data_IF_326595955565
#
_entry.id   IF_326595955565
#
_cell.length_a   1.000
_cell.length_b   1.000
_cell.length_c   1.000
_cell.angle_alpha   90.00
_cell.angle_beta   90.00
_cell.angle_gamma   90.00
#
_symmetry.space_group_name_H-M   'P 1'
#
loop_
_entity.id
_entity.type
_entity.pdbx_description
1 polymer ?
#
# COMPACT_ATOMS: atom_id res chain seq x y z
N UNK A 1 -11.99 36.59 30.16
CA UNK A 1 -12.25 36.66 28.43
C UNK A 1 -12.28 35.50 28.00
N UNK A 2 -13.37 35.21 26.78
CA UNK A 2 -14.37 34.49 26.03
C UNK A 2 -13.52 34.24 24.75
N UNK A 3 -13.01 32.76 25.03
CA UNK A 3 -11.81 32.47 24.05
C UNK A 3 -13.02 31.78 22.49
N UNK A 4 -12.09 32.22 21.24
CA UNK A 4 -13.01 32.15 20.03
C UNK A 4 -12.24 31.44 18.94
N UNK A 5 -12.37 30.26 18.46
CA UNK A 5 -12.05 29.19 17.54
C UNK A 5 -12.58 29.90 16.25
N UNK A 6 -11.74 29.22 15.10
CA UNK A 6 -12.66 28.66 13.89
C UNK A 6 -14.15 28.63 13.79
N UNK A 7 -14.18 27.16 14.27
CA UNK A 7 -15.34 26.78 14.75
C UNK A 7 -16.55 27.13 15.66
N UNK A 8 -16.22 28.11 16.67
CA UNK A 8 -16.91 28.52 17.08
C UNK A 8 -17.48 30.09 16.55
N UNK A 9 -16.72 30.51 15.34
CA UNK A 9 -17.18 31.73 14.80
C UNK A 9 -18.00 31.25 13.78
N UNK A 10 -17.49 30.10 13.06
CA UNK A 10 -18.87 29.80 12.06
C UNK A 10 -19.92 29.47 12.35
N UNK A 11 -20.15 29.03 13.32
CA UNK A 11 -21.33 28.52 14.11
C UNK A 11 -22.07 29.47 14.25
N UNK A 12 -21.42 30.60 14.83
CA UNK A 12 -22.25 31.57 15.40
C UNK A 12 -22.50 32.15 14.27
N UNK A 13 -21.72 32.28 12.98
CA UNK A 13 -22.23 32.77 11.63
C UNK A 13 -23.52 32.00 10.86
N UNK A 14 -23.41 31.15 11.40
CA UNK A 14 -24.26 29.72 10.74
C UNK A 14 -26.17 29.70 11.75
N UNK A 15 -25.57 30.07 13.20
CA UNK A 15 -26.90 30.21 13.99
C UNK A 15 -26.33 30.54 15.08
N UNK A 16 -26.90 31.85 15.57
CA UNK A 16 -26.67 32.02 16.98
C UNK A 16 -26.92 30.84 17.54
N UNK A 17 -27.94 29.86 17.93
CA UNK A 17 -28.95 29.30 19.14
C UNK A 17 -27.62 28.57 18.77
N UNK A 18 -27.19 27.54 17.36
CA UNK A 18 -26.02 26.13 17.42
C UNK A 18 -24.80 26.79 17.86
N UNK A 19 -24.46 27.96 18.13
CA UNK A 19 -23.43 28.31 18.81
C UNK A 19 -23.74 28.51 20.38
N UNK A 20 -24.60 28.60 20.50
CA UNK A 20 -24.96 29.00 22.42
C UNK A 20 -25.26 27.61 22.93
N UNK A 21 -25.85 26.65 22.26
CA UNK A 21 -26.22 25.12 22.71
C UNK A 21 -24.78 24.22 22.72
N UNK A 22 -23.62 24.69 21.68
CA UNK A 22 -22.39 23.80 21.36
C UNK A 22 -21.36 24.67 22.12
N UNK A 23 -21.55 26.00 22.41
CA UNK A 23 -20.07 26.81 22.86
C UNK A 23 -20.56 27.16 24.23
N UNK A 24 -21.87 27.75 24.64
CA UNK A 24 -22.24 28.00 25.97
C UNK A 24 -22.31 26.97 26.66
N UNK A 25 -23.84 26.22 26.19
CA UNK A 25 -24.27 25.03 27.29
C UNK A 25 -23.22 23.79 27.36
N UNK A 26 -22.57 23.63 26.00
CA UNK A 26 -21.23 22.51 26.32
C UNK A 26 -22.15 21.23 25.50
N UNK A 27 -23.42 21.54 25.09
CA UNK A 27 -24.05 20.24 24.45
C UNK A 27 -23.19 19.50 23.44
N UNK A 28 -22.75 18.11 23.36
CA UNK A 28 -22.22 17.14 22.26
C UNK A 28 -23.61 15.72 21.80
N UNK A 29 -23.15 15.54 20.75
CA UNK A 29 -23.38 14.39 20.28
C UNK A 29 -23.14 13.36 21.03
N UNK A 30 -23.62 12.18 20.93
CA UNK A 30 -23.32 11.18 22.05
C UNK A 30 -22.71 10.19 20.79
N UNK A 31 -23.28 10.24 19.52
CA UNK A 31 -22.45 9.85 18.97
C UNK A 31 -21.41 10.60 17.77
N UNK A 32 -19.92 10.43 17.20
CA UNK A 32 -19.57 10.84 15.95
C UNK A 32 -20.12 10.93 14.42
N UNK A 33 -20.56 11.84 13.71
CA UNK A 33 -21.16 11.57 12.65
C UNK A 33 -20.16 10.83 11.93
N UNK A 34 -20.82 9.86 11.35
CA UNK A 34 -19.66 9.00 9.92
C UNK A 34 -18.82 9.99 9.08
N UNK A 35 -19.03 11.04 8.68
CA UNK A 35 -18.07 11.96 8.07
C UNK A 35 -17.22 12.29 9.17
N UNK A 36 -17.51 12.77 10.07
CA UNK A 36 -16.28 13.26 10.48
C UNK A 36 -15.44 12.11 11.35
N UNK A 37 -15.79 10.79 11.51
CA UNK A 37 -14.66 9.75 11.35
C UNK A 37 -14.01 9.49 10.01
N UNK A 38 -14.75 9.39 9.10
CA UNK A 38 -13.40 9.34 7.93
C UNK A 38 -12.70 10.68 7.93
N UNK A 39 -13.02 11.50 8.06
CA UNK A 39 -12.26 13.04 8.11
C UNK A 39 -11.14 13.04 8.71
N UNK A 40 -11.04 11.96 10.15
CA UNK A 40 -10.16 11.97 11.08
C UNK A 40 -9.24 10.96 10.62
N UNK A 41 -9.47 9.73 10.35
CA UNK A 41 -9.18 9.02 9.74
C UNK A 41 -8.00 9.39 8.14
N UNK A 42 -8.83 10.07 7.56
CA UNK A 42 -8.04 10.33 6.58
C UNK A 42 -6.91 11.31 6.85
N UNK A 43 -6.63 12.38 7.57
CA UNK A 43 -5.72 13.26 8.01
C UNK A 43 -4.80 12.38 8.95
N UNK A 44 -5.47 11.25 9.78
CA UNK A 44 -4.31 10.12 10.57
C UNK A 44 -3.69 9.37 9.00
N UNK A 45 -4.25 9.32 7.91
CA UNK A 45 -3.39 8.33 7.10
C UNK A 45 -2.35 9.31 6.05
N UNK A 46 -2.03 10.46 6.20
CA UNK A 46 -2.11 11.52 5.36
C UNK A 46 -0.56 11.89 6.40
N UNK A 47 -0.72 11.79 7.63
CA UNK A 47 0.23 12.33 8.63
C UNK A 47 1.39 11.19 8.82
N UNK A 48 0.83 9.91 8.95
CA UNK A 48 1.35 8.68 8.78
C UNK A 48 2.71 8.44 7.73
N UNK A 49 1.97 8.69 6.42
CA UNK A 49 2.55 8.72 5.17
C UNK A 49 3.62 9.60 4.59
N UNK A 50 3.48 10.98 5.08
CA UNK A 50 4.49 11.99 5.27
C UNK A 50 5.42 11.87 6.65
N UNK A 51 5.23 10.86 7.74
CA UNK A 51 6.39 11.06 8.86
C UNK A 51 8.07 10.75 8.08
N UNK A 52 8.85 11.02 8.80
CA UNK A 52 10.73 11.15 8.50
C UNK A 52 10.87 10.39 9.52
N UNK A 53 12.23 9.56 9.59
CA UNK A 53 12.18 8.35 10.47
C UNK A 53 13.02 9.83 12.00
N UNK A 54 13.09 9.43 12.56
CA UNK A 54 13.26 10.08 13.92
C UNK A 54 12.52 9.83 14.96
N UNK A 55 12.27 10.48 16.03
CA UNK A 55 11.44 10.68 17.12
C UNK A 55 9.69 10.34 17.12
N UNK A 56 9.41 9.49 17.36
CA UNK A 56 7.62 9.20 17.15
C UNK A 56 7.17 10.08 17.15
N UNK A 57 6.13 10.97 16.82
CA UNK A 57 5.33 11.96 17.67
C UNK A 57 3.94 11.42 18.13
N UNK A 58 3.46 10.24 17.98
CA UNK A 58 2.81 9.24 18.19
C UNK A 58 2.52 8.84 19.83
N UNK A 59 4.12 7.99 19.45
CA UNK A 59 4.50 7.45 20.94
C UNK A 59 4.94 7.93 22.20
N UNK A 60 5.09 9.24 22.45
CA UNK A 60 4.87 10.21 23.53
C UNK A 60 4.35 9.84 24.79
N UNK A 61 3.43 9.16 24.63
CA UNK A 61 2.25 8.64 25.70
C UNK A 61 1.58 7.39 25.50
N UNK A 62 2.44 6.46 25.60
CA UNK A 62 2.39 5.02 26.10
C UNK A 62 3.29 4.88 27.22
N UNK A 63 1.84 4.20 27.99
CA UNK A 63 3.02 3.45 29.02
C UNK A 63 3.30 1.89 28.57
N UNK A 64 3.90 1.01 29.32
CA UNK A 64 4.35 0.07 29.18
C UNK A 64 3.41 -1.11 28.60
N UNK A 65 2.34 -0.76 28.79
CA UNK A 65 0.82 -1.90 28.73
C UNK A 65 -0.06 -1.60 27.85
N UNK A 66 0.13 -0.41 27.16
CA UNK A 66 -0.62 0.20 26.10
C UNK A 66 -0.56 -1.16 24.74
N UNK A 67 -1.37 -0.27 23.92
CA UNK A 67 -1.67 -0.99 22.36
C UNK A 67 -0.27 -0.28 22.05
N UNK A 68 0.25 -1.45 20.91
CA UNK A 68 1.46 -1.35 20.35
C UNK A 68 1.18 0.14 19.21
N UNK A 69 2.35 1.27 19.13
CA UNK A 69 2.02 2.43 18.30
C UNK A 69 2.28 1.98 17.19
N UNK A 70 1.61 1.94 16.58
CA UNK A 70 0.79 1.44 14.46
C UNK A 70 2.39 1.98 13.92
N UNK A 71 2.75 3.18 14.65
CA UNK A 71 3.96 4.04 13.61
C UNK A 71 5.01 3.42 14.56
N UNK A 72 5.70 3.14 15.22
CA UNK A 72 7.01 2.87 15.53
C UNK A 72 7.24 1.86 16.75
N UNK A 73 5.63 0.61 16.59
CA UNK A 73 5.89 -0.46 17.54
C UNK A 73 6.64 -0.20 19.00
N UNK A 74 5.86 0.93 19.28
CA UNK A 74 6.69 1.15 20.69
C UNK A 74 8.23 1.46 21.22
N UNK A 75 8.97 1.28 20.14
CA UNK A 75 10.54 1.59 20.34
C UNK A 75 11.21 3.29 20.51
N UNK A 76 9.62 4.00 20.22
CA UNK A 76 9.49 5.77 20.37
C UNK A 76 10.16 6.50 19.38
N UNK A 77 10.81 5.57 18.14
CA UNK A 77 11.37 5.92 17.21
C UNK A 77 11.22 5.70 15.27
N UNK A 78 11.01 6.41 14.76
CA UNK A 78 10.62 5.70 13.56
C UNK A 78 12.22 5.67 12.88
N UNK A 79 12.19 4.09 12.42
CA UNK A 79 13.53 3.90 11.85
C UNK A 79 14.07 4.12 10.38
N UNK A 80 15.23 4.42 10.16
CA UNK A 80 15.20 5.13 8.55
C UNK A 80 15.14 4.20 7.53
N UNK A 81 14.91 3.27 7.63
CA UNK A 81 14.32 1.73 6.86
C UNK A 81 13.16 1.57 6.69
N UNK A 82 12.27 2.25 8.14
CA UNK A 82 10.45 1.93 8.33
C UNK A 82 9.87 2.40 6.97
N UNK A 83 9.05 1.56 6.71
CA UNK A 83 8.04 1.68 5.59
C UNK A 83 6.68 2.04 5.84
N UNK A 84 6.80 3.54 6.12
CA UNK A 84 5.43 4.30 6.23
C UNK A 84 4.36 3.75 5.88
N UNK A 85 3.94 2.94 4.70
CA UNK A 85 2.59 2.40 3.96
C UNK A 85 2.50 0.95 5.30
N UNK A 86 3.18 0.30 5.70
CA UNK A 86 3.16 -0.50 6.70
C UNK A 86 2.49 0.05 8.03
N UNK A 87 2.95 1.20 8.27
CA UNK A 87 2.51 1.55 10.01
C UNK A 87 1.21 2.23 9.21
N UNK A 88 1.23 2.50 7.92
CA UNK A 88 -0.08 2.99 7.45
C UNK A 88 -2.05 1.87 7.91
N UNK A 89 -0.88 0.83 7.43
CA UNK A 89 -1.80 -0.68 7.67
C UNK A 89 -2.20 -0.95 9.03
N UNK A 90 -1.52 -0.98 9.84
CA UNK A 90 -1.25 -1.21 10.92
C UNK A 90 -2.43 -0.20 11.64
N UNK A 91 -2.10 0.84 11.14
CA UNK A 91 -3.02 2.07 11.90
C UNK A 91 -4.79 2.15 11.35
N UNK A 92 -4.74 1.63 9.98
CA UNK A 92 -5.99 1.21 9.43
C UNK A 92 -6.83 -0.11 10.18
N UNK A 93 -5.81 -0.67 10.25
CA UNK A 93 -6.42 -2.55 11.07
C UNK A 93 -6.93 -1.82 12.56
N UNK A 94 -6.24 -1.14 13.72
CA UNK A 94 -6.16 -0.63 14.50
C UNK A 94 -7.83 0.00 14.69
N UNK A 95 -7.63 1.10 13.87
CA UNK A 95 -8.81 1.91 13.75
C UNK A 95 -10.09 1.08 13.46
N UNK A 96 -10.03 0.22 12.54
CA UNK A 96 -11.19 -0.14 12.02
C UNK A 96 -11.69 -2.05 12.44
N UNK A 97 -10.62 -2.15 14.16
CA UNK A 97 -10.65 -3.28 14.43
C UNK A 97 -12.11 -3.93 15.40
N UNK A 98 -12.96 -2.68 15.74
CA UNK A 98 -14.28 -3.05 16.29
C UNK A 98 -15.25 -2.19 15.05
N UNK A 99 -16.03 -2.72 14.93
CA UNK A 99 -17.53 -2.65 13.96
C UNK A 99 -18.32 -1.42 14.89
N UNK A 100 -18.98 -0.04 15.03
CA UNK A 100 -20.08 0.39 15.64
C UNK A 100 -21.47 -0.68 15.39
N UNK A 101 -22.11 -0.81 16.42
CA UNK A 101 -23.24 -0.85 16.43
C UNK A 101 -24.31 -0.95 15.21
N UNK A 102 -23.81 0.64 15.42
CA UNK A 102 -25.16 1.22 14.35
C UNK A 102 -24.17 1.35 12.86
N UNK A 103 -23.35 0.85 12.15
CA UNK A 103 -23.05 0.22 10.82
C UNK A 103 -22.68 -1.06 10.75
N UNK A 104 -23.17 -1.36 9.35
CA UNK A 104 -23.18 -2.35 8.94
C UNK A 104 -21.70 -2.65 8.45
N UNK A 105 -21.40 -4.27 8.66
CA UNK A 105 -20.11 -4.35 8.22
C UNK A 105 -19.79 -4.48 7.04
N UNK A 106 -20.49 -4.10 6.32
CA UNK A 106 -19.76 -4.30 4.63
C UNK A 106 -19.65 -2.96 4.37
N UNK A 107 -20.33 -1.83 4.85
CA UNK A 107 -20.18 0.05 4.92
C UNK A 107 -18.85 0.10 5.86
N UNK A 108 -18.56 -0.94 6.63
CA UNK A 108 -17.48 -0.94 7.86
C UNK A 108 -16.17 -1.06 6.95
N UNK A 109 -16.23 -2.05 6.64
CA UNK A 109 -15.47 -2.51 5.45
C UNK A 109 -14.92 -1.51 4.36
N UNK A 110 -15.95 -1.23 3.70
CA UNK A 110 -15.95 -0.42 2.17
C UNK A 110 -15.42 0.53 2.63
N UNK A 111 -15.29 1.13 3.83
CA UNK A 111 -14.71 2.76 4.59
C UNK A 111 -13.26 2.41 4.84
N UNK A 112 -13.10 1.24 5.36
CA UNK A 112 -11.50 0.97 5.38
C UNK A 112 -10.59 1.05 4.10
N UNK A 113 -11.42 0.19 3.49
CA UNK A 113 -10.86 0.18 2.23
C UNK A 113 -10.87 1.27 1.18
N UNK A 114 -11.69 2.02 1.01
CA UNK A 114 -11.86 3.37 0.51
C UNK A 114 -10.66 4.35 0.67
N UNK A 115 -10.79 4.69 2.12
CA UNK A 115 -9.49 5.76 3.02
C UNK A 115 -7.99 4.94 3.15
N UNK A 116 -7.78 3.27 2.69
CA UNK A 116 -6.16 2.70 2.37
C UNK A 116 -5.95 3.09 1.34
N UNK A 117 -7.06 2.66 0.42
CA UNK A 117 -6.10 2.59 -1.13
C UNK A 117 -6.27 3.95 -1.64
N UNK A 118 -7.20 4.96 -0.97
CA UNK A 118 -7.03 6.44 -1.76
C UNK A 118 -5.79 7.06 -0.83
N UNK A 119 -5.30 6.86 0.00
CA UNK A 119 -4.09 7.14 0.99
C UNK A 119 -2.83 6.31 0.50
N UNK A 120 -2.61 5.22 -0.34
CA UNK A 120 -1.65 4.61 -1.05
C UNK A 120 -2.01 5.12 -2.67
N UNK A 121 -2.84 5.57 -3.00
CA UNK A 121 -2.74 5.91 -4.52
C UNK A 121 -2.52 7.28 -3.99
N UNK A 122 -2.92 8.41 -3.09
CA UNK A 122 -2.22 9.77 -2.86
C UNK A 122 -0.32 9.63 -2.96
N UNK A 123 -0.08 9.00 -1.96
CA UNK A 123 1.54 8.58 -1.99
C UNK A 123 1.82 7.94 -2.94
N UNK A 124 1.14 7.24 -4.10
CA UNK A 124 2.25 6.88 -5.26
C UNK A 124 2.42 8.15 -6.39
N UNK A 125 1.41 8.78 -6.28
CA UNK A 125 1.19 10.17 -7.10
C UNK A 125 1.55 10.96 -6.72
N UNK A 126 1.61 11.77 -5.43
CA UNK A 126 2.23 12.91 -4.90
C UNK A 126 3.43 12.32 -4.02
N UNK A 127 3.85 11.05 -4.05
CA UNK A 127 5.31 10.91 -2.94
C UNK A 127 6.67 11.61 -3.14
N UNK A 128 6.61 11.99 -4.60
CA UNK A 128 7.73 12.50 -5.31
C UNK A 128 7.88 14.24 -5.20
N UNK A 129 6.27 14.74 -4.82
CA UNK A 129 6.17 16.00 -4.95
C UNK A 129 6.27 16.58 -3.30
N UNK A 130 7.44 16.40 -2.30
CA UNK A 130 7.68 16.21 -1.07
C UNK A 130 7.41 17.54 -0.97
N UNK A 131 6.27 18.14 -0.04
CA UNK A 131 6.29 19.56 0.65
C UNK A 131 6.71 19.22 2.20
N UNK A 132 7.65 20.19 2.21
CA UNK A 132 8.65 20.15 3.65
C UNK A 132 8.05 20.39 4.63
N UNK A 133 7.15 19.74 5.53
CA UNK A 133 6.71 20.38 7.06
C UNK A 133 7.77 20.91 7.72
N UNK A 134 7.49 21.94 7.92
CA UNK A 134 7.96 22.84 9.32
C UNK A 134 7.55 22.59 10.53
N UNK A 135 6.47 22.76 10.46
CA UNK A 135 5.86 22.54 12.07
C UNK A 135 4.48 22.12 11.76
N UNK A 136 4.27 20.94 13.00
CA UNK A 136 2.55 20.23 12.71
C UNK A 136 1.90 20.59 14.38
N UNK A 137 0.77 20.75 14.54
CA UNK A 137 -0.73 21.17 15.18
C UNK A 137 0.29 22.14 16.11
N UNK A 138 0.11 23.69 15.23
CA UNK A 138 0.82 25.02 15.99
C UNK A 138 -0.13 25.52 16.71
N UNK A 139 -0.23 25.69 17.82
CA UNK A 139 -1.16 25.87 18.60
C UNK A 139 -1.00 27.59 18.82
N UNK A 140 -1.90 28.31 19.14
CA UNK A 140 -2.03 29.93 19.40
C UNK A 140 -3.37 30.68 20.51
N UNK A 141 -2.59 31.45 21.17
CA UNK A 141 -3.65 31.82 21.90
C UNK A 141 -3.51 33.38 21.93
N UNK A 142 -4.07 34.32 21.35
CA UNK A 142 -3.90 35.49 21.38
C UNK A 142 -5.23 36.68 21.52
N UNK A 143 -4.68 37.51 22.74
CA UNK A 143 -5.98 38.38 23.40
C UNK A 143 -6.57 39.27 21.85
N UNK A 144 -7.76 39.26 21.52
CA UNK A 144 -8.05 40.81 20.64
C UNK A 144 -8.40 41.59 21.38
N UNK A 145 -9.10 42.05 22.91
CA UNK A 145 -9.40 42.89 23.66
C UNK A 145 -9.66 42.12 24.66
N UNK A 146 -10.02 43.03 25.83
CA UNK A 146 -10.54 42.65 27.15
C UNK A 146 -11.28 41.52 27.14
N UNK A 147 -12.31 41.43 26.22
CA UNK A 147 -13.80 40.65 26.51
C UNK A 147 -12.77 39.34 25.85
N UNK A 148 -12.70 39.33 24.44
CA UNK A 148 -12.48 38.70 23.45
C UNK A 148 -10.72 37.71 23.16
N UNK A 149 -10.34 36.46 23.38
CA UNK A 149 -9.39 35.99 22.67
C UNK A 149 -9.45 35.51 21.37
N UNK A 150 -8.77 35.09 20.56
CA UNK A 150 -8.46 33.92 19.47
C UNK A 150 -7.07 32.86 20.43
N UNK A 151 -8.14 31.21 20.03
CA UNK A 151 -7.05 30.35 20.29
C UNK A 151 -7.37 29.29 18.88
N UNK A 152 -6.37 28.54 18.37
CA UNK A 152 -6.81 27.55 17.56
C UNK A 152 -5.13 26.76 17.68
N UNK A 153 -5.40 26.14 16.46
CA UNK A 153 -4.02 24.92 16.25
C UNK A 153 -4.32 24.71 14.69
N UNK A 154 -2.93 25.27 14.61
CA UNK A 154 -3.26 25.27 12.23
C UNK A 154 -2.36 24.01 12.33
N UNK A 155 -2.76 23.02 11.54
CA UNK A 155 -2.40 21.75 10.92
C UNK A 155 -0.82 21.76 11.16
N UNK A 156 -0.71 22.87 9.83
CA UNK A 156 0.63 22.26 9.56
C UNK A 156 1.16 23.63 9.07
N UNK A 157 2.51 24.28 9.17
CA UNK A 157 3.36 24.94 8.17
C UNK A 157 4.46 24.34 7.57
N UNK A 158 4.07 24.47 5.72
CA UNK A 158 4.77 24.03 5.30
C UNK A 158 5.54 24.79 4.67
N UNK A 159 6.51 24.24 3.46
CA UNK A 159 7.89 25.05 2.91
C UNK A 159 7.49 24.12 1.25
N UNK A 160 7.40 25.11 0.36
CA UNK A 160 7.46 24.63 -1.02
C UNK A 160 8.16 25.59 -1.92
N UNK A 161 9.51 25.41 -2.97
CA UNK A 161 9.64 26.12 -3.51
C UNK A 161 10.90 27.73 -2.85
N UNK A 162 11.15 27.13 -1.66
CA UNK A 162 10.99 28.24 -0.86
C UNK A 162 10.30 29.06 -0.05
N UNK A 163 8.85 29.07 -0.51
CA UNK A 163 7.69 29.18 0.18
C UNK A 163 7.47 29.04 1.57
N UNK A 164 7.16 29.85 2.67
CA UNK A 164 6.60 29.07 3.54
C UNK A 164 5.10 29.66 3.07
N UNK A 165 4.14 28.33 3.34
CA UNK A 165 3.03 28.36 3.25
C UNK A 165 2.25 27.43 4.66
N UNK A 166 1.14 27.64 4.73
CA UNK A 166 0.08 26.69 6.01
C UNK A 166 -0.10 25.55 4.84
N UNK A 167 -0.49 24.40 5.84
CA UNK A 167 -0.61 22.93 5.02
C UNK A 167 -2.44 22.84 5.73
N UNK A 168 -3.31 22.49 4.89
CA UNK A 168 -4.52 21.91 5.72
C UNK A 168 -4.79 20.56 4.48
N UNK A 169 -5.29 19.57 5.00
CA UNK A 169 -6.10 18.65 5.24
C UNK A 169 -7.30 18.52 5.14
N UNK A 170 -8.07 18.33 3.81
CA UNK A 170 -9.53 18.08 3.90
C UNK A 170 -10.04 16.82 3.37
N UNK A 171 -11.45 16.53 3.77
CA UNK A 171 -12.06 15.56 3.32
C UNK A 171 -13.24 16.06 2.50
N UNK A 172 -13.94 15.54 1.38
CA UNK A 172 -15.37 16.22 0.81
C UNK A 172 -16.03 14.80 0.16
N UNK A 173 -17.34 15.18 0.29
CA UNK A 173 -18.09 14.24 -0.65
C UNK A 173 -18.48 15.36 -2.15
N UNK A 174 -18.74 16.38 -1.64
CA UNK A 174 -18.82 17.72 -2.57
C UNK A 174 -17.75 17.41 -3.80
N UNK A 175 -17.94 17.82 -5.16
CA UNK A 175 -17.24 17.84 -6.36
C UNK A 175 -16.01 18.99 -6.19
N UNK A 176 -14.61 18.49 -6.40
CA UNK A 176 -13.69 19.49 -6.33
C UNK A 176 -13.03 19.18 -8.29
N UNK A 177 -13.88 18.94 -9.13
CA UNK A 177 -13.27 19.68 -10.22
C UNK A 177 -13.43 21.38 -10.61
N UNK A 178 -12.29 21.78 -11.25
CA UNK A 178 -11.53 23.02 -12.05
C UNK A 178 -13.22 23.17 -12.13
N UNK A 179 -13.82 24.52 -11.41
CA UNK A 179 -15.00 25.45 -11.38
C UNK A 179 -15.66 25.12 -10.38
N UNK A 180 -15.92 23.88 -9.72
CA UNK A 180 -16.57 23.38 -8.70
C UNK A 180 -17.15 24.37 -7.53
N UNK A 181 -18.13 24.61 -6.90
CA UNK A 181 -18.76 25.53 -6.60
C UNK A 181 -18.28 24.83 -4.89
N UNK A 182 -17.37 24.18 -4.64
CA UNK A 182 -16.75 23.93 -3.41
C UNK A 182 -15.61 25.18 -3.35
N UNK A 183 -14.76 25.02 -4.56
CA UNK A 183 -13.46 26.34 -4.27
C UNK A 183 -14.22 27.81 -4.37
N UNK A 184 -15.31 28.59 -4.62
CA UNK A 184 -15.56 29.37 -4.27
C UNK A 184 -15.85 29.83 -3.07
N UNK A 185 -16.83 28.65 -2.38
CA UNK A 185 -17.12 28.86 -0.49
C UNK A 185 -15.30 29.05 0.15
N UNK A 186 -14.14 28.81 -0.44
CA UNK A 186 -13.24 28.73 0.70
C UNK A 186 -12.69 30.49 0.74
N UNK A 187 -13.22 30.63 -0.06
CA UNK A 187 -13.26 32.48 0.38
C UNK A 187 -13.88 33.04 1.41
N UNK A 188 -14.94 32.35 2.12
CA UNK A 188 -15.66 32.45 3.07
C UNK A 188 -15.34 31.53 4.06
N UNK A 189 -14.33 30.83 4.18
CA UNK A 189 -14.06 29.88 5.31
C UNK A 189 -13.29 31.11 6.47
N UNK A 190 -14.10 31.25 7.39
CA UNK A 190 -12.77 31.73 8.26
C UNK A 190 -11.79 31.44 9.05
N UNK A 191 -11.74 29.19 8.90
CA UNK A 191 -10.28 29.17 9.79
C UNK A 191 -9.22 29.48 8.45
N UNK A 192 -9.71 29.29 6.94
CA UNK A 192 -8.29 29.29 6.38
C UNK A 192 -7.77 30.91 6.47
N UNK A 193 -8.79 31.76 6.42
CA UNK A 193 -8.09 33.78 6.82
C UNK A 193 -7.76 33.82 8.22
N UNK A 194 -8.61 32.97 9.49
CA UNK A 194 -8.09 33.45 10.79
C UNK A 194 -6.38 32.64 10.94
N UNK A 195 -6.52 31.76 10.40
CA UNK A 195 -4.88 30.68 10.36
C UNK A 195 -3.61 31.31 9.86
N UNK A 196 -3.95 32.05 8.28
CA UNK A 196 -2.75 32.65 7.83
C UNK A 196 -2.64 33.99 8.36
N UNK A 197 -3.89 34.69 9.18
CA UNK A 197 -3.15 35.96 10.04
C UNK A 197 -2.82 35.77 11.14
N UNK A 198 -2.90 34.67 12.06
CA UNK A 198 -2.47 34.21 13.29
C UNK A 198 -1.20 33.77 12.93
N UNK A 199 -0.81 33.52 12.33
CA UNK A 199 0.71 32.17 11.30
C UNK A 199 1.66 33.82 11.50
N UNK A 200 1.12 34.70 10.58
CA UNK A 200 1.61 35.89 10.37
C UNK A 200 1.96 37.18 11.97
N UNK A 201 1.31 36.86 12.63
CA UNK A 201 1.74 37.70 13.83
C UNK A 201 2.49 36.79 14.52
N UNK A 202 1.97 35.52 14.51
CA UNK A 202 2.83 34.69 15.50
C UNK A 202 4.44 34.78 14.92
N UNK A 203 4.90 35.06 13.63
CA UNK A 203 6.22 35.17 12.69
C UNK A 203 6.86 36.64 13.30
N UNK A 204 6.39 37.64 13.08
CA UNK A 204 6.23 38.91 13.58
C UNK A 204 6.79 39.49 15.15
N UNK A 205 6.15 38.33 15.67
CA UNK A 205 6.21 38.25 17.30
C UNK A 205 7.47 37.42 17.62
N UNK A 206 8.29 36.59 16.65
CA UNK A 206 9.33 35.63 17.11
C UNK A 206 8.60 34.45 17.67
N UNK A 207 7.27 34.03 17.76
CA UNK A 207 6.94 32.67 18.23
C UNK A 207 6.66 31.92 17.45
N UNK A 208 7.29 31.55 16.40
CA UNK A 208 7.78 30.89 15.61
C UNK A 208 9.29 30.26 15.19
N UNK A 209 10.26 30.97 15.92
CA UNK A 209 11.73 31.02 16.09
C UNK A 209 12.26 29.42 16.44
N UNK A 210 11.14 29.05 17.30
CA UNK A 210 11.76 27.54 17.84
C UNK A 210 11.36 26.94 16.11
N UNK A 211 10.68 27.25 15.77
CA UNK A 211 10.41 26.10 14.20
C UNK A 211 11.63 26.84 13.57
N UNK A 212 12.39 27.21 13.50
CA UNK A 212 13.21 28.01 12.23
C UNK A 212 12.78 29.28 11.29
N UNK A 213 11.27 29.73 11.83
CA UNK A 213 11.12 30.89 11.18
C UNK A 213 11.16 32.03 11.98
N UNK A 214 11.80 33.03 11.35
CA UNK A 214 12.37 34.57 12.13
C UNK A 214 11.06 35.14 11.64
N UNK A 215 10.73 36.60 12.38
CA UNK A 215 10.25 37.58 11.88
C UNK A 215 10.63 38.59 11.01
N UNK A 216 11.71 38.15 10.38
CA UNK A 216 12.62 38.99 9.22
C UNK A 216 12.81 38.29 7.98
N UNK A 217 12.28 37.21 8.20
CA UNK A 217 11.91 35.64 6.70
C UNK A 217 10.76 36.83 6.25
N UNK A 218 10.69 36.19 4.72
CA UNK A 218 9.63 36.70 3.83
C UNK A 218 8.20 36.17 4.87
N UNK A 219 7.22 37.07 4.78
CA UNK A 219 5.55 36.35 5.63
C UNK A 219 5.15 35.20 5.19
N UNK A 220 5.00 34.51 5.84
CA UNK A 220 4.16 33.51 5.12
C UNK A 220 2.98 33.92 4.50
N UNK A 221 3.04 33.10 2.82
CA UNK A 221 2.06 33.17 2.23
C UNK A 221 0.97 32.39 2.02
N UNK A 222 0.12 32.40 1.79
CA UNK A 222 -0.99 31.28 1.38
C UNK A 222 -1.12 30.51 2.01
N UNK A 223 -1.92 29.05 1.26
CA UNK A 223 -2.23 28.09 1.62
C UNK A 223 -1.90 26.76 0.93
N UNK A 224 -1.43 25.37 1.20
CA UNK A 224 -1.53 24.30 0.22
C UNK A 224 -2.50 23.87 1.15
N UNK A 225 -3.88 23.68 0.12
CA UNK A 225 -5.35 22.93 0.73
C UNK A 225 -5.27 21.91 -0.20
N UNK A 226 -5.20 20.94 0.85
CA UNK A 226 -5.30 19.56 0.10
C UNK A 226 -6.38 18.83 0.41
N UNK A 227 -7.15 18.58 -0.96
CA UNK A 227 -8.52 18.22 -0.57
C UNK A 227 -8.75 17.22 -1.41
N UNK A 228 -9.19 16.00 -0.60
CA UNK A 228 -9.81 14.01 -0.92
C UNK A 228 -11.13 14.61 -1.06
N UNK A 229 -11.45 14.20 -1.98
CA UNK A 229 -13.11 13.81 -3.01
C UNK A 229 -13.51 12.64 -2.12
N UNK A 230 -14.20 12.15 -1.40
CA UNK A 230 -14.09 10.87 -1.37
C UNK A 230 -15.18 10.11 -2.32
N UNK A 231 -14.64 8.62 -3.05
CA UNK A 231 -14.98 7.80 -3.84
C UNK A 231 -16.39 7.63 -3.39
N UNK A 232 -17.11 7.66 -4.42
CA UNK A 232 -18.51 7.58 -4.41
C UNK A 232 -18.96 6.04 -4.76
N UNK A 233 -17.53 5.03 -5.32
CA UNK A 233 -17.26 3.61 -5.22
C UNK A 233 -18.32 3.09 -4.67
N UNK A 234 -19.66 2.03 -4.57
CA UNK A 234 -19.92 0.98 -3.98
C UNK A 234 -19.90 -0.30 -4.51
N UNK A 235 -19.55 -0.69 -3.97
CA UNK A 235 -19.63 -2.64 -4.36
C UNK A 235 -20.81 -2.70 -5.26
N UNK A 236 -20.69 -3.07 -6.48
CA UNK A 236 -21.31 -3.21 -7.74
C UNK A 236 -22.43 -4.41 -7.06
N UNK A 237 -23.67 -4.13 -6.77
CA UNK A 237 -24.83 -4.88 -6.05
C UNK A 237 -24.96 -6.04 -7.50
N UNK A 238 -25.18 -7.06 -7.02
CA UNK A 238 -25.50 -8.21 -8.30
C UNK A 238 -27.01 -8.08 -8.83
N UNK A 239 -27.44 -8.02 -10.10
CA UNK A 239 -28.72 -7.55 -10.88
C UNK A 239 -29.60 -8.41 -10.25
N UNK A 240 -30.76 -8.95 -10.21
CA UNK A 240 -31.43 -10.07 -9.48
C UNK A 240 -31.07 -11.01 -10.48
N UNK A 241 -30.74 -11.09 -11.92
CA UNK A 241 -30.73 -11.74 -12.85
C UNK A 241 -28.92 -12.09 -12.34
N UNK A 242 -28.17 -11.39 -12.15
CA UNK A 242 -26.93 -12.01 -11.67
C UNK A 242 -26.57 -12.80 -10.24
N UNK A 243 -27.45 -12.38 -9.66
CA UNK A 243 -28.09 -12.80 -8.24
C UNK A 243 -28.58 -14.66 -8.21
N UNK A 244 -29.40 -14.77 -9.63
CA UNK A 244 -29.89 -15.97 -9.92
C UNK A 244 -28.80 -16.82 -10.63
N UNK A 245 -28.37 -15.97 -11.40
CA UNK A 245 -27.27 -17.23 -12.31
C UNK A 245 -25.70 -17.45 -11.50
N UNK A 246 -25.62 -16.58 -10.29
CA UNK A 246 -25.08 -16.75 -9.63
C UNK A 246 -25.11 -17.80 -8.21
N UNK A 247 -26.40 -17.71 -7.77
CA UNK A 247 -26.77 -19.20 -6.84
C UNK A 247 -27.30 -19.97 -7.86
N UNK A 248 -27.45 -20.02 -9.40
CA UNK A 248 -27.53 -21.46 -9.89
C UNK A 248 -26.33 -22.05 -10.45
N UNK A 249 -25.79 -20.96 -10.54
CA UNK A 249 -24.65 -21.71 -11.29
C UNK A 249 -23.34 -21.52 -9.98
N UNK A 250 -23.30 -21.40 -9.07
CA UNK A 250 -22.08 -21.63 -7.81
C UNK A 250 -21.00 -20.40 -8.40
N UNK A 251 -21.07 -19.63 -9.67
CA UNK A 251 -19.97 -18.75 -10.12
C UNK A 251 -20.09 -17.48 -10.42
N UNK A 252 -19.22 -16.92 -9.87
CA UNK A 252 -18.81 -14.97 -9.74
C UNK A 252 -17.48 -14.48 -10.21
N UNK A 253 -17.81 -14.21 -11.72
CA UNK A 253 -16.56 -13.91 -12.24
C UNK A 253 -15.03 -14.35 -12.59
N UNK A 254 -15.79 -16.09 -13.01
CA UNK A 254 -15.29 -17.15 -13.24
C UNK A 254 -14.79 -18.32 -12.04
N UNK A 255 -15.04 -17.56 -10.93
CA UNK A 255 -14.56 -17.71 -9.87
C UNK A 255 -16.00 -18.60 -8.94
N UNK A 256 -15.67 -20.20 -8.65
CA UNK A 256 -16.88 -21.31 -8.34
C UNK A 256 -16.93 -21.04 -6.93
N UNK A 257 -17.96 -20.23 -6.30
CA UNK A 257 -18.44 -20.43 -4.64
C UNK A 257 -19.54 -21.45 -4.35
N UNK A 258 -19.09 -21.95 -3.34
CA UNK A 258 -20.34 -23.03 -2.66
C UNK A 258 -21.03 -22.62 -2.32
N UNK A 259 -22.47 -22.66 -2.73
CA UNK A 259 -23.66 -21.35 -2.16
C UNK A 259 -24.29 -22.86 -0.93
N UNK A 260 -24.16 -22.63 -0.06
CA UNK A 260 -24.98 -23.39 0.72
C UNK A 260 -26.52 -22.70 1.13
N UNK A 261 -27.12 -23.20 0.90
CA UNK A 261 -29.00 -23.01 1.14
C UNK A 261 -28.95 -23.34 2.51
N UNK A 262 -28.89 -22.42 2.93
CA UNK A 262 -29.31 -22.00 4.94
C UNK A 262 -30.33 -20.74 5.17
N UNK A 263 -31.31 -21.31 4.96
CA UNK A 263 -32.43 -20.50 5.52
C UNK A 263 -33.86 -21.44 5.91
N UNK A 264 -33.66 -21.90 6.67
CA UNK A 264 -34.80 -22.44 8.09
C UNK A 264 -34.28 -23.24 9.10
N UNK A 265 -33.06 -23.93 8.94
CA UNK A 265 -33.38 -24.80 10.37
C UNK A 265 -31.45 -24.55 11.05
N UNK A 266 -31.41 -24.33 12.12
CA UNK A 266 -30.32 -23.88 12.58
C UNK A 266 -30.34 -25.29 13.91
N UNK A 267 -29.18 -25.90 14.05
CA UNK A 267 -28.70 -26.82 14.64
C UNK A 267 -27.98 -26.31 15.37
N UNK A 268 -27.52 -26.47 16.97
CA UNK A 268 -26.14 -26.24 17.86
C UNK A 268 -26.06 -27.46 18.13
N UNK A 269 -24.73 -28.58 18.14
CA UNK A 269 -24.67 -29.23 18.84
C UNK A 269 -25.49 -30.49 18.35
N UNK A 270 -26.22 -30.69 17.40
CA UNK A 270 -27.09 -31.60 16.96
C UNK A 270 -28.64 -31.37 17.40
N UNK A 271 -28.93 -30.45 18.09
CA UNK A 271 -29.90 -29.92 18.71
C UNK A 271 -30.73 -29.06 17.62
N UNK A 272 -32.16 -29.15 17.52
CA UNK A 272 -32.75 -28.00 16.54
C UNK A 272 -33.29 -26.61 17.97
N UNK A 273 -32.41 -25.43 17.41
CA UNK A 273 -33.11 -24.35 18.41
C UNK A 273 -33.63 -23.16 17.38
N UNK A 274 -35.40 -23.33 17.90
CA UNK A 274 -36.14 -22.72 17.29
C UNK A 274 -35.39 -20.80 17.22
N UNK A 275 -35.45 -20.28 16.33
CA UNK A 275 -35.03 -18.89 15.64
C UNK A 275 -36.48 -17.83 15.53
N UNK A 276 -36.24 -16.88 16.50
CA UNK A 276 -37.00 -15.52 16.30
C UNK A 276 -35.96 -14.38 15.67
N UNK A 277 -36.91 -13.49 14.64
CA UNK A 277 -36.25 -12.86 13.70
C UNK A 277 -35.88 -11.90 15.03
N UNK A 278 -34.94 -11.34 15.02
CA UNK A 278 -33.90 -10.01 15.41
C UNK A 278 -32.90 -9.95 16.16
N UNK A 279 -31.69 -11.04 16.21
CA UNK A 279 -30.95 -10.90 16.90
C UNK A 279 -29.52 -11.26 16.16
N UNK A 280 -28.49 -10.39 15.99
CA UNK A 280 -27.36 -10.78 15.21
C UNK A 280 -26.44 -11.78 15.86
N UNK A 281 -25.90 -12.83 15.08
CA UNK A 281 -25.01 -13.76 15.80
C UNK A 281 -23.40 -13.08 15.46
N UNK A 282 -23.11 -13.06 16.85
CA UNK A 282 -21.47 -12.57 16.86
C UNK A 282 -20.63 -13.80 16.22
N UNK A 283 -19.71 -13.32 15.14
CA UNK A 283 -18.96 -14.46 14.66
C UNK A 283 -17.54 -14.22 14.89
N UNK A 284 -17.20 -15.27 15.61
CA UNK A 284 -15.73 -15.31 16.01
C UNK A 284 -14.69 -15.97 14.75
N UNK A 285 -13.51 -15.72 14.98
CA UNK A 285 -12.25 -16.06 13.88
C UNK A 285 -13.06 -17.34 13.18
N UNK A 286 -12.63 -17.45 11.91
CA UNK A 286 -12.16 -18.59 11.03
C UNK A 286 -12.81 -18.77 9.70
N UNK A 287 -12.50 -18.86 8.80
CA UNK A 287 -13.33 -18.96 7.43
C UNK A 287 -12.00 -19.94 6.50
N UNK A 288 -11.82 -21.42 6.98
CA UNK A 288 -10.57 -21.74 5.95
C UNK A 288 -10.35 -21.93 4.65
N UNK A 289 -11.22 -21.77 3.43
CA UNK A 289 -11.16 -22.48 2.51
C UNK A 289 -11.31 -20.86 1.20
N UNK A 290 -10.46 -20.03 1.55
CA UNK A 290 -10.36 -18.86 0.16
C UNK A 290 -9.48 -19.36 -0.08
N UNK A 291 -9.53 -19.13 -1.97
CA UNK A 291 -7.91 -19.51 -2.70
C UNK A 291 -8.08 -18.01 -3.48
N UNK A 292 -7.30 -17.72 -3.10
CA UNK A 292 -6.80 -16.14 -4.11
C UNK A 292 -5.83 -15.99 -4.83
N UNK A 293 -6.26 -16.14 -6.50
CA UNK A 293 -4.85 -15.34 -7.40
C UNK A 293 -4.98 -14.31 -7.48
N UNK A 294 -3.64 -14.05 -7.80
CA UNK A 294 -3.25 -12.67 -7.97
C UNK A 294 -2.12 -12.57 -9.48
N UNK A 295 -2.65 -12.04 -9.81
CA UNK A 295 -1.51 -11.72 -11.50
C UNK A 295 -0.95 -10.66 -11.28
N UNK A 296 0.27 -10.97 -11.54
CA UNK A 296 1.28 -9.74 -11.54
C UNK A 296 2.41 -10.25 -12.34
N UNK A 297 3.21 -8.54 -12.44
CA UNK A 297 4.55 -8.39 -13.31
C UNK A 297 5.67 -9.26 -12.53
N UNK A 298 5.48 -9.48 -11.43
CA UNK A 298 6.50 -9.74 -10.34
C UNK A 298 7.57 -8.43 -10.36
N UNK A 299 7.41 -7.26 -10.68
CA UNK A 299 8.40 -5.74 -10.20
C UNK A 299 8.06 -5.39 -8.60
N UNK A 300 6.66 -5.77 -8.26
CA UNK A 300 6.70 -5.44 -6.81
C UNK A 300 6.48 -6.75 -5.95
N UNK A 301 7.13 -6.70 -4.41
CA UNK A 301 7.47 -7.80 -3.36
C UNK A 301 5.95 -7.58 -2.86
N UNK A 302 4.80 -8.41 -2.86
CA UNK A 302 3.87 -8.56 -1.36
C UNK A 302 4.76 -7.90 -0.28
N UNK A 303 3.76 -7.21 0.97
CA UNK A 303 3.88 -6.37 1.67
C UNK A 303 3.69 -7.74 3.05
N UNK A 304 3.75 -8.30 3.52
CA UNK A 304 3.34 -8.80 4.82
C UNK A 304 3.04 -10.43 4.43
N UNK A 305 3.53 -10.59 6.03
CA UNK A 305 3.16 -13.02 5.70
C UNK A 305 1.89 -12.94 6.72
N UNK A 306 1.64 -14.16 5.78
CA UNK A 306 0.05 -14.88 6.38
C UNK A 306 -0.45 -14.15 5.38
N UNK A 307 -1.14 -14.73 4.13
CA UNK A 307 -2.07 -14.26 3.61
C UNK A 307 -3.98 -15.10 4.42
N UNK A 308 -4.76 -14.32 4.33
CA UNK A 308 -5.87 -14.83 4.89
C UNK A 308 -6.29 -16.11 3.85
N UNK A 309 -6.03 -17.43 3.78
CA UNK A 309 -6.41 -18.09 2.74
C UNK A 309 -4.85 -18.42 1.69
N UNK A 310 -5.12 -19.89 1.15
CA UNK A 310 -4.29 -20.12 -0.12
C UNK A 310 -4.33 -19.31 -1.04
N UNK A 311 -3.06 -18.58 -1.24
CA UNK A 311 -2.59 -17.41 -2.43
C UNK A 311 -2.13 -18.36 -3.53
N UNK A 312 -2.35 -17.84 -4.80
CA UNK A 312 -1.68 -18.46 -6.36
C UNK A 312 -1.49 -17.35 -6.63
N UNK A 313 -0.11 -17.47 -6.96
CA UNK A 313 0.76 -16.02 -7.25
C UNK A 313 0.58 -16.67 -9.15
N UNK A 314 0.41 -15.63 -9.96
CA UNK A 314 0.34 -16.00 -11.70
C UNK A 314 1.63 -14.91 -12.08
N UNK A 315 2.69 -15.02 -11.86
CA UNK A 315 3.97 -13.71 -12.27
C UNK A 315 4.08 -13.76 -13.88
N UNK A 316 4.37 -12.77 -14.48
CA UNK A 316 4.52 -12.70 -15.75
C UNK A 316 5.26 -11.56 -15.96
N UNK A 317 6.67 -12.18 -15.67
CA UNK A 317 7.79 -11.08 -15.78
C UNK A 317 8.12 -10.63 -17.06
N UNK A 318 8.11 -9.52 -17.42
CA UNK A 318 8.45 -8.87 -18.51
C UNK A 318 9.86 -9.14 -19.49
N UNK A 319 10.06 -9.83 -20.60
CA UNK A 319 11.54 -10.14 -21.40
C UNK A 319 11.83 -8.48 -21.94
N UNK A 320 13.02 -8.91 -22.69
CA UNK A 320 13.64 -8.14 -23.58
C UNK A 320 12.59 -7.70 -24.70
N UNK A 321 11.60 -8.77 -25.47
CA UNK A 321 10.85 -8.35 -26.35
C UNK A 321 9.70 -7.43 -26.04
N UNK A 322 9.43 -7.70 -24.83
CA UNK A 322 8.31 -5.61 -24.21
C UNK A 322 8.73 -4.76 -24.77
N UNK A 323 10.17 -4.45 -24.77
CA UNK A 323 10.57 -2.92 -25.30
C UNK A 323 10.72 -2.50 -23.74
N UNK A 324 10.73 -2.64 -22.64
CA UNK A 324 10.65 -2.31 -21.13
C UNK A 324 11.92 -2.11 -20.94
N UNK A 325 12.60 -1.25 -19.86
CA UNK A 325 14.37 -1.38 -19.52
C UNK A 325 14.29 -2.25 -18.60
N UNK A 326 15.25 -2.68 -18.70
CA UNK A 326 16.15 -4.03 -17.53
C UNK A 326 15.83 -4.02 -16.48
N UNK A 327 16.07 -2.65 -15.97
CA UNK A 327 15.92 -2.13 -14.12
C UNK A 327 14.46 -1.98 -13.89
N UNK A 328 13.16 -1.90 -14.69
CA UNK A 328 12.21 -1.74 -14.75
C UNK A 328 11.39 -3.40 -14.87
N UNK A 329 12.03 -4.12 -15.35
CA UNK A 329 11.38 -5.54 -15.77
C UNK A 329 12.01 -6.46 -14.83
N UNK A 330 13.06 -6.47 -14.40
CA UNK A 330 13.59 -7.41 -13.31
C UNK A 330 14.32 -6.74 -12.12
N UNK A 331 12.99 -7.33 -11.17
CA UNK A 331 13.33 -6.87 -9.56
C UNK A 331 13.93 -8.41 -9.16
N UNK A 332 15.12 -8.92 -8.65
CA UNK A 332 15.70 -10.01 -8.84
C UNK A 332 14.84 -10.07 -7.24
N UNK A 333 14.96 -9.53 -6.21
CA UNK A 333 14.48 -9.93 -4.83
C UNK A 333 13.05 -10.20 -5.05
N UNK A 334 12.30 -9.72 -5.72
CA UNK A 334 10.82 -9.44 -5.36
C UNK A 334 10.48 -10.91 -6.46
N UNK A 335 11.00 -10.97 -7.51
CA UNK A 335 11.08 -12.54 -8.04
C UNK A 335 11.10 -13.51 -7.49
N UNK A 336 12.76 -13.98 -6.62
CA UNK A 336 12.93 -14.94 -5.57
C UNK A 336 11.88 -14.96 -4.50
N UNK A 337 11.12 -13.88 -4.01
CA UNK A 337 10.50 -13.97 -3.38
C UNK A 337 9.06 -14.64 -3.71
N UNK A 338 8.72 -14.38 -5.19
CA UNK A 338 7.16 -15.15 -5.79
C UNK A 338 7.55 -16.63 -5.83
N UNK A 339 8.92 -16.81 -6.06
CA UNK A 339 9.52 -18.27 -6.31
C UNK A 339 9.41 -19.59 -5.10
N UNK A 340 9.81 -18.54 -4.09
CA UNK A 340 9.77 -19.02 -2.78
C UNK A 340 8.03 -19.36 -2.03
N UNK A 341 7.28 -18.72 -3.15
CA UNK A 341 5.81 -18.87 -2.49
C UNK A 341 5.11 -19.69 -3.64
N UNK A 342 5.96 -20.63 -4.14
CA UNK A 342 5.60 -21.59 -5.20
C UNK A 342 4.48 -20.90 -6.61
N UNK A 343 4.60 -19.50 -7.16
CA UNK A 343 3.94 -19.04 -7.55
C UNK A 343 4.56 -19.43 -9.17
N UNK A 344 3.18 -19.40 -10.04
CA UNK A 344 3.33 -19.97 -11.59
C UNK A 344 3.81 -18.61 -12.22
N UNK A 345 5.64 -18.81 -12.94
CA UNK A 345 5.74 -18.05 -13.63
C UNK A 345 5.42 -18.46 -15.23
N UNK A 346 4.59 -17.42 -15.92
CA UNK A 346 4.14 -17.03 -17.60
C UNK A 346 5.03 -16.16 -18.24
N UNK A 347 5.77 -16.82 -19.46
CA UNK A 347 6.67 -15.73 -20.45
C UNK A 347 5.84 -15.71 -21.36
N UNK A 348 6.21 -14.56 -22.35
CA UNK A 348 5.60 -14.26 -23.93
C UNK A 348 7.24 -14.36 -24.31
N UNK A 349 6.88 -15.46 -25.61
CA UNK A 349 8.25 -16.01 -26.13
C UNK A 349 8.02 -15.56 -27.65
N UNK A 350 8.82 -15.04 -27.82
CA UNK A 350 8.74 -14.31 -29.28
C UNK A 350 10.44 -14.86 -30.56
N UNK A 351 10.90 -15.01 -29.66
CA UNK A 351 12.34 -15.97 -30.11
C UNK A 351 13.57 -16.46 -29.41
N UNK A 352 14.06 -17.64 -29.94
CA UNK A 352 15.15 -18.26 -28.96
C UNK A 352 15.87 -17.33 -28.07
N UNK A 353 16.21 -15.72 -28.08
CA UNK A 353 16.25 -15.02 -27.57
C UNK A 353 16.05 -14.82 -25.97
N UNK A 354 14.44 -14.66 -26.02
CA UNK A 354 13.88 -14.62 -25.17
C UNK A 354 14.02 -16.41 -24.29
N UNK A 355 14.16 -17.24 -24.88
CA UNK A 355 14.62 -18.76 -24.44
C UNK A 355 15.80 -18.60 -22.99
N UNK A 356 16.68 -18.07 -23.76
CA UNK A 356 17.83 -17.83 -23.23
C UNK A 356 17.88 -17.08 -21.77
N UNK A 357 16.86 -16.10 -22.22
CA UNK A 357 16.11 -15.07 -21.08
C UNK A 357 15.88 -15.87 -20.38
N UNK A 358 14.84 -16.67 -20.25
CA UNK A 358 14.43 -17.66 -18.77
C UNK A 358 14.89 -18.37 -18.52
N UNK A 359 15.68 -19.30 -19.52
CA UNK A 359 17.00 -20.22 -18.76
C UNK A 359 17.68 -19.24 -17.76
N UNK A 360 18.29 -17.77 -17.58
CA UNK A 360 19.00 -17.50 -16.83
C UNK A 360 17.96 -16.71 -15.71
N UNK A 361 16.79 -16.65 -15.91
CA UNK A 361 16.09 -16.43 -14.52
C UNK A 361 16.13 -18.44 -13.65
N UNK A 362 15.60 -18.95 -14.42
CA UNK A 362 15.57 -20.55 -13.93
C UNK A 362 17.07 -20.68 -12.70
N UNK A 363 17.93 -20.51 -13.68
CA UNK A 363 19.46 -20.73 -13.06
C UNK A 363 19.61 -19.97 -12.14
N UNK A 364 18.83 -18.30 -11.96
CA UNK A 364 19.63 -17.58 -10.98
C UNK A 364 18.60 -17.69 -9.32
N UNK A 365 17.24 -18.47 -9.77
CA UNK A 365 16.50 -19.06 -8.32
C UNK A 365 16.97 -20.45 -7.94
N UNK A 366 17.25 -20.97 -9.14
CA UNK A 366 18.00 -22.14 -8.67
C UNK A 366 19.13 -22.79 -7.90
N UNK A 367 19.81 -21.19 -8.21
CA UNK A 367 20.94 -21.17 -7.37
C UNK A 367 20.61 -20.37 -5.81
N UNK A 368 19.73 -19.45 -5.68
CA UNK A 368 19.49 -18.74 -4.34
C UNK A 368 18.48 -19.64 -3.62
N UNK A 369 17.74 -21.06 -4.63
CA UNK A 369 17.80 -22.70 -3.64
C UNK A 369 18.36 -22.93 -2.58
N UNK A 370 19.37 -23.29 -3.78
CA UNK A 370 20.64 -24.75 -3.68
C UNK A 370 21.26 -23.87 -2.34
N UNK A 371 21.73 -22.61 -2.44
CA UNK A 371 22.49 -22.07 -1.06
C UNK A 371 21.75 -22.23 0.11
N UNK A 372 20.67 -21.56 -0.18
CA UNK A 372 19.59 -22.17 1.32
C UNK A 372 19.49 -23.47 1.49
N UNK A 373 19.52 -24.33 1.00
CA UNK A 373 18.70 -26.09 1.28
C UNK A 373 20.29 -26.42 1.76
N UNK A 374 21.41 -25.98 1.30
CA UNK A 374 22.86 -26.43 1.89
C UNK A 374 23.04 -25.82 3.13
N UNK A 375 22.87 -24.76 3.43
CA UNK A 375 23.00 -24.03 4.81
C UNK A 375 21.76 -24.50 5.94
N UNK A 376 21.24 -25.71 5.75
CA UNK A 376 20.00 -25.89 6.17
C UNK A 376 20.16 -27.51 6.59
N UNK A 377 20.99 -27.83 5.73
CA UNK A 377 21.60 -29.63 6.10
C UNK A 377 20.56 -30.27 5.35
N UNK A 378 19.68 -29.83 4.40
CA UNK A 378 18.66 -30.45 3.32
C UNK A 378 19.24 -31.04 2.06
N UNK A 379 18.26 -32.36 1.98
CA UNK A 379 18.25 -33.01 0.97
C UNK A 379 17.82 -32.11 -0.96
N UNK A 380 18.86 -32.26 -1.49
CA UNK A 380 18.86 -31.91 -2.98
C UNK A 380 17.93 -32.65 -4.10
N UNK A 381 16.96 -32.12 -4.10
CA UNK A 381 16.58 -32.48 -5.64
C UNK A 381 15.66 -31.77 -6.09
N UNK A 382 15.93 -31.71 -7.66
CA UNK A 382 14.87 -31.23 -8.30
C UNK A 382 15.36 -30.19 -9.01
N UNK A 383 16.58 -30.34 -9.58
CA UNK A 383 17.12 -28.70 -10.02
C UNK A 383 16.95 -29.23 -11.68
N UNK A 384 17.18 -28.17 -12.56
CA UNK A 384 16.76 -28.69 -13.86
C UNK A 384 18.25 -28.58 -14.19
N UNK A 385 18.20 -29.36 -15.49
CA UNK A 385 19.17 -29.85 -16.37
C UNK A 385 20.44 -28.94 -16.79
N UNK A 386 19.38 -27.12 -17.31
CA UNK A 386 20.72 -25.76 -17.69
C UNK A 386 20.92 -25.80 -15.85
N UNK A 387 20.64 -25.97 -14.70
CA UNK A 387 21.17 -25.75 -13.41
C UNK A 387 22.38 -26.42 -13.29
N UNK A 388 22.50 -27.68 -13.54
CA UNK A 388 23.45 -27.94 -13.70
C UNK A 388 24.77 -28.02 -14.39
N UNK A 389 24.26 -27.93 -15.54
CA UNK A 389 25.40 -27.78 -16.63
C UNK A 389 25.72 -26.25 -16.36
N UNK A 390 25.16 -25.42 -15.65
CA UNK A 390 25.67 -24.07 -16.10
C UNK A 390 26.62 -23.94 -14.68
N UNK A 391 26.42 -24.92 -13.76
CA UNK A 391 27.02 -25.18 -12.76
C UNK A 391 28.51 -25.92 -12.70
N UNK A 392 27.97 -27.11 -13.20
CA UNK A 392 29.67 -27.82 -13.79
C UNK A 392 30.91 -27.01 -15.10
N UNK A 393 29.96 -26.07 -16.23
CA UNK A 393 30.77 -25.21 -16.95
C UNK A 393 31.71 -24.00 -16.80
N UNK A 394 31.18 -23.74 -15.22
CA UNK A 394 31.98 -23.13 -14.69
C UNK A 394 32.93 -23.35 -13.69
N UNK A 395 33.00 -24.70 -13.14
CA UNK A 395 33.74 -24.82 -12.25
C UNK A 395 35.36 -25.29 -13.19
N UNK A 396 35.04 -25.99 -14.72
CA UNK A 396 35.68 -25.84 -15.51
C UNK A 396 36.55 -24.72 -15.94
N UNK A 397 35.80 -23.30 -16.05
CA UNK A 397 36.18 -22.44 -16.94
C UNK A 397 37.41 -21.43 -16.23
N UNK A 398 36.55 -21.23 -14.79
CA UNK A 398 37.65 -20.22 -13.85
C UNK A 398 38.18 -20.20 -12.23
N UNK A 399 38.41 -21.98 -12.30
CA UNK A 399 38.93 -22.02 -11.04
C UNK A 399 38.34 -21.76 -9.51
N UNK A 400 37.13 -21.38 -9.99
CA UNK A 400 36.24 -20.56 -8.59
C UNK A 400 35.23 -21.83 -7.90
N UNK A 401 35.93 -22.06 -6.94
CA UNK A 401 34.78 -22.74 -6.16
C UNK A 401 32.92 -22.56 -6.81
N UNK A 402 32.33 -23.77 -6.59
CA UNK A 402 30.98 -23.58 -6.76
C UNK A 402 30.17 -22.78 -5.76
N UNK A 403 30.60 -22.51 -4.66
CA UNK A 403 30.29 -21.98 -3.25
C UNK A 403 30.56 -20.34 -3.81
N UNK A 404 32.13 -19.91 -3.61
CA UNK A 404 31.82 -18.98 -4.13
C UNK A 404 31.55 -18.21 -5.24
N UNK A 405 31.23 -18.90 -6.45
CA UNK A 405 30.41 -18.68 -7.45
C UNK A 405 29.23 -18.36 -7.51
N UNK A 406 28.44 -19.37 -7.18
CA UNK A 406 26.70 -18.74 -6.29
C UNK A 406 26.90 -17.63 -5.38
N UNK A 407 27.64 -17.33 -4.36
CA UNK A 407 27.78 -16.48 -3.65
C UNK A 407 27.43 -15.22 -4.28
N UNK A 408 28.91 -14.82 -5.80
CA UNK A 408 29.15 -13.44 -6.42
C UNK A 408 27.70 -13.35 -7.03
N UNK A 409 27.07 -14.17 -7.21
CA UNK A 409 25.47 -14.27 -8.41
C UNK A 409 24.68 -14.01 -7.37
N UNK A 410 24.23 -14.15 -6.01
CA UNK A 410 23.57 -13.58 -5.00
C UNK A 410 23.95 -12.43 -4.14
N UNK A 411 25.19 -12.38 -3.83
CA UNK A 411 25.82 -11.17 -3.32
C UNK A 411 25.75 -10.00 -3.74
N UNK A 412 24.65 -9.49 -4.38
CA UNK A 412 24.56 -8.10 -5.16
C UNK A 412 25.01 -7.14 -4.23
N UNK A 413 26.28 -6.68 -4.60
CA UNK A 413 26.57 -5.43 -4.24
C UNK A 413 27.69 -4.19 -5.43
N UNK A 414 27.54 -5.09 -6.14
CA UNK A 414 28.27 -4.70 -7.37
C UNK A 414 27.40 -4.92 -8.88
N UNK A 415 27.36 -3.42 -9.78
CA UNK A 415 26.39 -3.58 -10.96
C UNK A 415 27.05 -4.17 -12.03
N UNK A 416 28.49 -3.77 -12.03
CA UNK A 416 29.65 -4.49 -13.47
C UNK A 416 29.27 -5.31 -13.17
N UNK A 417 29.80 -6.22 -11.83
CA UNK A 417 29.83 -7.91 -11.81
C UNK A 417 28.88 -8.41 -12.33
N UNK A 418 27.64 -8.17 -12.08
CA UNK A 418 26.49 -8.54 -12.32
C UNK A 418 26.24 -8.61 -13.75
N UNK A 419 26.34 -7.22 -14.76
CA UNK A 419 26.05 -7.41 -16.12
C UNK A 419 27.36 -8.46 -16.99
N UNK A 420 29.01 -8.55 -16.29
CA UNK A 420 29.80 -9.76 -17.01
C UNK A 420 29.52 -10.93 -16.50
N UNK A 421 28.69 -10.97 -15.59
CA UNK A 421 28.07 -12.47 -15.37
C UNK A 421 27.38 -13.01 -15.89
N UNK A 422 26.02 -12.21 -16.16
CA UNK A 422 24.79 -12.34 -16.63
C UNK A 422 25.42 -12.59 -18.21
N UNK A 423 26.51 -11.91 -18.81
CA UNK A 423 26.97 -12.15 -20.21
C UNK A 423 27.47 -13.27 -20.83
N UNK A 424 28.27 -13.79 -19.42
CA UNK A 424 28.65 -15.47 -19.54
C UNK A 424 27.65 -16.41 -19.16
N UNK A 425 26.77 -15.98 -18.38
CA UNK A 425 26.26 -16.72 -18.57
C UNK A 425 24.94 -17.02 -19.73
N UNK A 426 25.05 -15.70 -20.05
CA UNK A 426 24.00 -15.74 -21.84
C UNK A 426 25.06 -16.66 -22.77
N UNK A 427 25.89 -16.47 -22.77
CA UNK A 427 27.27 -17.49 -23.80
C UNK A 427 27.14 -18.61 -23.24
N UNK A 428 27.19 -19.11 -22.39
CA UNK A 428 27.33 -20.56 -21.65
C UNK A 428 25.53 -21.38 -21.76
N UNK A 429 24.85 -19.91 -21.57
CA UNK A 429 23.30 -20.89 -22.00
C UNK A 429 23.22 -20.89 -23.80
N UNK A 430 23.48 -20.06 -24.62
CA UNK A 430 23.37 -20.11 -25.90
C UNK A 430 24.47 -21.25 -26.81
N UNK A 431 25.66 -21.27 -26.11
CA UNK A 431 26.39 -22.44 -26.01
C UNK A 431 25.63 -23.87 -25.43
N UNK A 432 24.88 -24.55 -24.54
CA UNK A 432 24.31 -25.31 -24.14
C UNK A 432 23.58 -25.67 -24.89
N UNK A 433 22.43 -24.29 -25.53
CA UNK A 433 21.27 -24.24 -26.28
C UNK A 433 22.05 -25.22 -27.66
N UNK A 434 23.33 -24.89 -28.33
CA UNK A 434 23.15 -25.07 -29.72
C UNK A 434 24.06 -26.37 -29.43
N UNK A 435 24.49 -26.99 -28.22
CA UNK A 435 24.87 -28.44 -27.80
C UNK A 435 23.53 -28.96 -27.38
N UNK A 436 22.57 -28.90 -27.30
CA UNK A 436 21.88 -30.13 -26.46
C UNK A 436 20.27 -30.07 -27.69
N UNK A 437 20.15 -29.20 -28.63
CA UNK A 437 19.01 -28.88 -29.69
C UNK A 437 19.34 -29.47 -30.62
N UNK A 438 20.83 -30.14 -31.31
CA UNK A 438 21.10 -31.71 -32.38
C UNK A 438 20.64 -32.65 -31.54
N UNK A 439 20.19 -32.53 -30.44
CA UNK A 439 19.74 -34.06 -29.98
C UNK A 439 18.19 -33.94 -29.32
N UNK A 440 17.69 -32.97 -29.06
CA UNK A 440 16.27 -33.07 -28.45
C UNK A 440 15.18 -32.82 -30.00
N UNK A 441 15.58 -32.28 -30.86
CA UNK A 441 14.46 -32.19 -31.78
C UNK A 441 15.49 -32.93 -33.24
N UNK A 442 15.48 -33.94 -33.79
CA UNK A 442 15.55 -33.93 -35.37
C UNK A 442 14.13 -34.08 -36.05
N UNK A 443 14.14 -33.00 -36.65
CA UNK A 443 13.45 -32.27 -37.67
C UNK A 443 12.58 -31.66 -37.68
N UNK A 444 12.48 -30.60 -37.37
CA UNK A 444 12.09 -29.04 -38.05
C UNK A 444 13.33 -28.52 -38.76
N UNK A 445 12.91 -28.81 -40.47
CA UNK A 445 13.14 -27.67 -41.35
C UNK A 445 12.58 -26.32 -40.93
N UNK A 446 13.41 -25.43 -40.75
CA UNK A 446 13.20 -24.27 -40.67
C UNK A 446 12.88 -23.27 -41.70
N UNK A 447 11.34 -23.80 -42.36
CA UNK A 447 11.25 -23.30 -43.58
C UNK A 447 9.67 -22.46 -43.21
N UNK A 448 9.59 -21.50 -42.70
CA UNK A 448 8.26 -20.31 -43.63
C UNK A 448 7.72 -20.40 -42.42
N UNK A 449 8.08 -20.77 -40.60
CA UNK A 449 6.32 -20.34 -39.94
C UNK A 449 7.12 -18.90 -39.16
N UNK A 450 6.06 -17.93 -39.48
CA UNK A 450 5.47 -16.82 -38.28
C UNK A 450 5.29 -17.18 -37.22
N UNK A 451 6.48 -16.61 -35.91
CA UNK A 451 6.20 -17.02 -34.53
C UNK A 451 4.91 -16.43 -34.17
N UNK A 452 3.76 -16.96 -34.53
CA UNK A 452 2.62 -16.37 -33.31
C UNK A 452 2.87 -17.16 -31.92
N UNK A 453 2.63 -16.07 -31.18
CA UNK A 453 3.00 -15.65 -29.95
C UNK A 453 2.66 -16.76 -28.73
N UNK A 454 3.80 -17.83 -28.38
CA UNK A 454 2.89 -18.63 -27.74
C UNK A 454 3.64 -18.36 -26.40
N UNK A 455 3.02 -18.28 -25.46
CA UNK A 455 2.72 -18.66 -23.94
C UNK A 455 3.16 -20.06 -22.84
N UNK A 456 4.85 -19.29 -22.71
CA UNK A 456 5.22 -21.15 -21.88
C UNK A 456 4.16 -20.62 -20.08
N UNK A 457 4.18 -21.66 -19.97
CA UNK A 457 4.11 -21.86 -18.01
C UNK A 457 5.14 -23.14 -17.50
N UNK A 458 5.47 -21.98 -16.23
CA UNK A 458 6.48 -22.86 -15.46
C UNK A 458 5.79 -22.93 -14.39
N UNK A 459 5.07 -24.32 -13.71
CA UNK A 459 4.88 -24.46 -12.70
C UNK A 459 5.71 -25.66 -12.10
N UNK A 460 6.41 -25.61 -10.57
CA UNK A 460 7.15 -26.63 -9.69
C UNK A 460 8.40 -27.10 -10.35
N UNK A 461 9.05 -25.75 -11.29
CA UNK A 461 10.60 -25.82 -11.91
C UNK A 461 10.30 -26.77 -12.83
N UNK A 462 8.96 -26.96 -13.52
CA UNK A 462 9.24 -27.70 -15.24
C UNK A 462 8.19 -26.71 -15.76
N UNK A 463 8.77 -26.71 -17.12
CA UNK A 463 8.02 -26.10 -18.16
C UNK A 463 6.97 -27.01 -18.53
N UNK A 464 5.92 -26.41 -18.82
CA UNK A 464 4.38 -26.96 -19.15
C UNK A 464 4.32 -26.75 -20.56
#
# INVERSE_FOLDING_TARGET
>A
MRPQSATSIADYKRCSILFYLCHVLRLRPIEKAESLRQGTNWHKCLEILTMVPGKCPVSTYHFSDGPVCPVCENTGFIRKDADMREALFRYMNEAYATCPPSIDLIDWETEQTILLYSAIGWDWYWGNDKVDTIAREVHFAREINSIYSRRGTIDRIIQRGGTISLGEYKSTSKPIDPGAFYWSHLKLDSQLTMYLIEARHMQLAGELRQYGIKATDPLISGMLYDVWHKPKIKPKKLTQANTKKFIASGEYFGEKFKITESRTEIYVNGVEVETSIGALPKVTKKNPNIVIEIETNGTIKPLGGKFLGDVIFNVSPKLKNSGNEYKKRIIYDTLGWFSEMDANFKFVINSPDDIDEVNLFSFIFEAGHYLKAKKKEKEHRGYSEVFYYLLEGFEDSEGIDRESFLHLILNKRDAGIILEIETILRDEITNWREKRYWKLFPTFEFDGFEFDSSMFIVKNKKII
#
